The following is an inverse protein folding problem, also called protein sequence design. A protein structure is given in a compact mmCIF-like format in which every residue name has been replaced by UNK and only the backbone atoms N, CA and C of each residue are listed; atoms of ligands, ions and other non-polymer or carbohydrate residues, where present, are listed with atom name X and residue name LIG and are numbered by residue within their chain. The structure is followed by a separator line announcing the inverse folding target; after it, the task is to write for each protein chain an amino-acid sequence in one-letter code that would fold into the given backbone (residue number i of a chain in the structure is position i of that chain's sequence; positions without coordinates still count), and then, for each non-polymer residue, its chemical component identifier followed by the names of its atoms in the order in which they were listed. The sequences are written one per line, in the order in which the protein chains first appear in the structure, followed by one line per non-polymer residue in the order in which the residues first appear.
data_IF_685040309644
#
_entry.id   IF_685040309644
#
_cell.length_a   1.000
_cell.length_b   1.000
_cell.length_c   1.000
_cell.angle_alpha   90.00
_cell.angle_beta   90.00
_cell.angle_gamma   90.00
#
_symmetry.space_group_name_H-M   'P 1'
#
loop_
_entity.id
_entity.type
_entity.pdbx_description
1 polymer ?
#
# COMPACT_ATOMS: atom_id res chain seq x y z
N UNK A 1 -5.37 16.06 22.13
CA UNK A 1 -7.02 14.68 21.91
C UNK A 1 -6.73 14.78 20.44
N UNK A 2 -6.61 14.16 19.79
CA UNK A 2 -7.11 13.51 17.94
C UNK A 2 -8.31 14.12 17.73
N UNK A 3 -8.61 14.98 16.57
CA UNK A 3 -9.48 15.59 15.73
C UNK A 3 -10.33 14.10 15.20
N UNK A 4 -9.72 13.24 15.10
CA UNK A 4 -10.39 12.50 14.31
C UNK A 4 -10.19 10.99 15.48
N UNK A 5 -11.63 10.27 15.55
CA UNK A 5 -11.59 8.88 16.65
C UNK A 5 -11.55 7.77 15.65
N UNK A 6 -11.70 7.61 14.41
CA UNK A 6 -11.39 6.74 13.27
C UNK A 6 -10.59 7.38 11.67
N UNK A 7 -9.84 6.85 11.30
CA UNK A 7 -9.31 6.65 9.81
C UNK A 7 -9.31 5.94 9.13
N UNK A 8 -9.65 5.69 7.57
CA UNK A 8 -8.73 5.11 6.89
C UNK A 8 -7.59 5.76 6.36
N UNK A 9 -6.62 4.92 6.36
CA UNK A 9 -5.47 4.90 5.76
C UNK A 9 -5.06 4.15 4.92
N UNK A 10 -4.89 5.34 3.86
CA UNK A 10 -5.11 4.23 1.99
C UNK A 10 -3.69 4.37 1.57
N UNK A 11 -2.58 3.34 1.73
CA UNK A 11 -1.87 3.49 0.90
C UNK A 11 -1.03 3.20 -0.49
N UNK A 12 -0.52 3.87 -0.95
CA UNK A 12 0.47 3.00 -2.57
C UNK A 12 1.42 2.43 -2.10
N UNK A 13 1.24 1.37 -2.82
CA UNK A 13 1.95 0.10 -2.93
C UNK A 13 4.26 0.53 -3.06
N UNK A 14 3.47 1.58 -4.14
CA UNK A 14 5.19 2.20 -4.57
C UNK A 14 5.40 2.69 -3.02
N UNK A 15 5.22 3.28 -2.39
CA UNK A 15 5.37 3.83 -1.23
C UNK A 15 6.08 3.24 -0.30
N UNK A 16 6.24 2.23 -0.78
CA UNK A 16 6.79 0.76 0.36
C UNK A 16 7.69 -0.33 -0.53
N UNK A 17 8.02 0.67 -1.65
CA UNK A 17 8.92 0.23 -2.41
C UNK A 17 10.09 1.27 -2.61
N UNK A 18 11.38 0.58 -3.10
CA UNK A 18 12.88 1.53 -3.29
C UNK A 18 13.03 0.51 -4.98
N UNK A 19 14.28 1.02 -5.42
CA UNK A 19 15.09 0.60 -6.50
C UNK A 19 15.29 -0.84 -6.41
N UNK A 20 15.58 -1.47 -5.52
CA UNK A 20 15.83 -2.88 -4.91
C UNK A 20 14.93 -3.39 -4.76
N UNK A 21 13.96 -3.13 -4.15
CA UNK A 21 12.93 -4.21 -3.69
C UNK A 21 11.45 -3.28 -3.70
N UNK A 22 10.85 -4.33 -4.40
CA UNK A 22 9.18 -4.39 -4.53
C UNK A 22 8.28 -4.04 -2.69
N UNK A 23 9.18 -4.58 -1.49
CA UNK A 23 8.45 -4.24 -0.60
C UNK A 23 10.30 -4.14 0.86
N UNK A 24 9.99 -2.66 0.68
CA UNK A 24 11.46 -2.15 1.46
C UNK A 24 11.36 -2.20 3.04
N UNK A 25 11.95 -3.26 3.51
CA UNK A 25 12.06 -3.05 5.11
C UNK A 25 11.91 -1.98 5.76
N UNK A 26 12.70 -0.98 5.44
CA UNK A 26 13.64 0.16 6.36
C UNK A 26 12.03 1.36 5.69
N UNK A 27 11.54 1.32 4.35
CA UNK A 27 10.39 2.37 4.33
C UNK A 27 8.91 1.63 4.95
N UNK A 28 8.89 0.56 5.22
CA UNK A 28 7.87 0.00 5.99
C UNK A 28 8.11 -0.17 7.60
N UNK A 29 8.80 -0.14 8.07
CA UNK A 29 9.34 0.44 9.64
C UNK A 29 8.96 1.54 9.99
N UNK A 30 9.57 2.61 8.91
CA UNK A 30 8.85 4.16 9.06
C UNK A 30 7.41 4.32 8.75
N UNK A 31 7.26 3.41 8.14
CA UNK A 31 4.99 3.81 8.02
C UNK A 31 4.52 3.23 9.53
N UNK A 32 5.01 2.38 9.44
CA UNK A 32 4.63 1.23 11.16
C UNK A 32 5.22 2.24 11.86
N UNK A 33 5.82 3.26 12.37
CA UNK A 33 6.18 4.02 13.44
C UNK A 33 5.31 5.15 13.25
N UNK A 34 4.55 5.19 12.17
CA UNK A 34 3.60 6.64 12.04
C UNK A 34 2.00 6.38 12.13
N UNK A 35 1.94 4.49 11.95
CA UNK A 35 0.50 4.33 12.19
C UNK A 35 0.84 3.80 13.69
N UNK A 36 1.93 3.76 14.22
CA UNK A 36 1.29 3.75 16.46
C UNK A 36 1.32 4.69 16.39
N UNK A 37 2.03 6.01 16.20
CA UNK A 37 1.42 7.23 16.96
C UNK A 37 -0.14 7.66 16.77
N UNK A 38 -0.51 7.25 15.64
CA UNK A 38 -1.89 6.94 15.97
C UNK A 38 -2.53 6.45 16.73
N UNK A 39 -2.24 5.52 16.96
CA UNK A 39 -3.16 4.48 18.04
C UNK A 39 -2.70 4.56 18.96
N UNK A 40 -1.57 5.28 19.24
CA UNK A 40 -1.10 5.77 21.12
C UNK A 40 -1.67 6.38 21.12
N UNK A 41 -2.68 7.79 20.62
CA UNK A 41 -3.57 8.60 20.59
C UNK A 41 -5.03 8.13 20.55
N UNK A 42 -4.87 6.65 20.75
CA UNK A 42 -6.27 6.12 20.83
C UNK A 42 -7.19 6.54 19.19
N UNK A 43 -6.55 6.73 18.18
CA UNK A 43 -7.43 6.54 17.06
C UNK A 43 -7.30 5.20 16.13
N UNK A 44 -8.77 4.28 15.87
CA UNK A 44 -8.54 3.52 15.20
C UNK A 44 -8.54 3.71 13.50
N UNK A 45 -7.55 2.88 13.65
CA UNK A 45 -7.16 2.75 11.99
C UNK A 45 -7.34 1.60 10.92
N UNK A 46 -8.04 1.62 9.79
CA UNK A 46 -8.52 0.70 9.13
C UNK A 46 -7.21 1.71 8.01
N UNK A 47 -6.76 0.13 7.36
CA UNK A 47 -5.34 0.72 6.13
C UNK A 47 -5.68 0.07 4.58
N UNK A 48 -5.57 0.65 3.91
CA UNK A 48 -6.34 0.14 2.11
C UNK A 48 -4.81 0.22 2.03
N UNK A 49 -4.03 -1.27 1.29
CA UNK A 49 -2.81 -0.78 0.86
C UNK A 49 -3.14 -1.56 -1.00
N UNK A 50 -2.50 -0.32 -1.85
CA UNK A 50 -2.08 -1.02 -3.04
C UNK A 50 -1.07 -1.73 -3.58
N UNK A 51 -0.91 -2.75 -4.42
CA UNK A 51 -0.05 -3.98 -5.18
C UNK A 51 0.81 -3.31 -6.41
N UNK A 52 0.75 -1.87 -6.12
CA UNK A 52 1.23 -1.24 -7.27
C UNK A 52 2.63 -1.85 -7.94
N UNK A 53 3.64 -1.95 -6.57
CA UNK A 53 5.03 -2.29 -6.39
C UNK A 53 5.33 -3.50 -6.28
N UNK A 54 4.22 -4.56 -7.21
CA UNK A 54 4.52 -6.35 -7.58
C UNK A 54 3.89 -5.52 -8.88
N UNK A 55 2.42 -5.77 -9.11
CA UNK A 55 1.84 -6.03 -10.75
C UNK A 55 1.14 -4.51 -11.24
N UNK A 56 1.16 -4.16 -11.69
CA UNK A 56 0.48 -3.70 -12.94
C UNK A 56 -0.37 -3.77 -14.02
N UNK A 57 -1.92 -3.58 -13.38
CA UNK A 57 -2.62 -4.39 -14.89
C UNK A 57 -2.17 -3.68 -15.94
N UNK A 58 -2.31 -2.48 -16.36
CA UNK A 58 -2.18 -1.38 -17.38
C UNK A 58 -0.28 -2.13 -18.04
N UNK A 59 0.18 -2.19 -17.48
CA UNK A 59 2.10 -2.30 -17.59
C UNK A 59 1.73 -3.63 -18.63
N UNK A 60 0.83 -4.57 -17.76
CA UNK A 60 0.56 -6.37 -18.10
C UNK A 60 -0.27 -6.02 -19.26
N UNK A 61 -1.54 -5.59 -19.78
CA UNK A 61 -2.14 -5.22 -20.53
C UNK A 61 -1.18 -5.14 -22.04
N UNK A 62 -0.52 -3.46 -21.78
CA UNK A 62 0.59 -3.56 -22.52
C UNK A 62 1.39 -4.85 -23.46
N UNK A 63 1.67 -5.76 -22.42
CA UNK A 63 2.16 -7.15 -22.88
C UNK A 63 1.86 -7.52 -23.19
N UNK A 64 0.52 -7.40 -23.67
CA UNK A 64 -0.04 -8.55 -24.72
C UNK A 64 -0.95 -9.29 -22.98
N UNK A 65 -1.08 -9.58 -21.99
CA UNK A 65 -2.12 -9.90 -20.91
C UNK A 65 -3.65 -9.11 -21.44
N UNK A 66 -4.30 -10.48 -20.96
CA UNK A 66 -5.95 -9.47 -20.82
C UNK A 66 -5.89 -8.57 -19.59
N UNK A 67 -6.67 -7.58 -19.75
CA UNK A 67 -6.49 -6.61 -18.87
C UNK A 67 -7.23 -7.12 -17.23
N UNK A 68 -8.49 -7.84 -17.36
CA UNK A 68 -9.16 -8.49 -16.47
C UNK A 68 -8.09 -9.03 -15.67
N UNK A 69 -7.55 -10.14 -16.40
CA UNK A 69 -6.68 -10.45 -15.30
C UNK A 69 -5.48 -10.17 -14.55
N UNK A 70 -5.05 -8.86 -15.58
CA UNK A 70 -3.51 -7.98 -14.94
C UNK A 70 -4.18 -7.51 -13.88
N UNK A 71 -5.49 -6.88 -13.71
CA UNK A 71 -6.69 -6.23 -12.71
C UNK A 71 -6.50 -7.45 -11.40
N UNK A 72 -6.40 -8.66 -11.78
CA UNK A 72 -6.62 -9.51 -10.62
C UNK A 72 -5.18 -10.13 -10.20
N UNK A 73 -4.43 -10.21 -11.12
CA UNK A 73 -3.05 -10.21 -10.35
C UNK A 73 -3.05 -8.44 -9.59
N UNK A 74 -3.47 -7.42 -10.29
CA UNK A 74 -3.08 -6.33 -8.99
C UNK A 74 -3.86 -6.52 -7.53
N UNK A 75 -4.69 -7.01 -7.68
CA UNK A 75 -5.91 -7.57 -6.57
C UNK A 75 -5.17 -8.29 -5.66
N UNK A 76 -4.08 -9.27 -6.09
CA UNK A 76 -3.31 -10.48 -5.59
C UNK A 76 -1.77 -9.90 -5.11
N UNK A 77 -1.71 -8.60 -5.82
CA UNK A 77 0.14 -7.96 -5.10
C UNK A 77 -0.20 -7.52 -3.81
#
# INVERSE_FOLDING_TARGET
MSKYKRILLKLSGEALANTENTVDPDTLSKVISIIQSALDQKVEVGIVVGGGNIFRGAALAEAGMNRVTGDHMGMLA
#
